data_IF_963395731703
#
_entry.id   IF_963395731703
#
_cell.length_a   1.000
_cell.length_b   1.000
_cell.length_c   1.000
_cell.angle_alpha   90.00
_cell.angle_beta   90.00
_cell.angle_gamma   90.00
#
_symmetry.space_group_name_H-M   'P 1'
#
loop_
_entity.id
_entity.type
_entity.pdbx_description
1 polymer ?
#
# COMPACT_ATOMS: atom_id res chain seq x y z
N UNK A 1 -10.05 -31.10 0.63
CA UNK A 1 -10.63 -29.78 0.41
C UNK A 1 -9.48 -29.02 -0.46
N UNK A 2 -10.04 -28.36 -1.55
CA UNK A 2 -8.65 -27.41 -2.22
C UNK A 2 -8.32 -26.38 -1.50
N UNK A 3 -6.97 -26.16 -1.30
CA UNK A 3 -6.21 -24.88 -0.25
C UNK A 3 -7.29 -23.79 -0.83
N UNK A 4 -7.33 -23.28 -1.91
CA UNK A 4 -7.89 -22.41 -2.54
C UNK A 4 -9.22 -22.22 -2.23
N UNK A 5 -10.37 -23.07 -2.23
CA UNK A 5 -11.50 -23.04 -1.78
C UNK A 5 -11.75 -22.56 -0.01
N UNK A 6 -10.49 -23.10 0.66
CA UNK A 6 -10.72 -23.00 1.83
C UNK A 6 -9.98 -21.42 2.11
N UNK A 7 -9.24 -20.60 1.54
CA UNK A 7 -9.11 -19.28 1.46
C UNK A 7 -10.71 -18.48 0.75
N UNK A 8 -10.86 -18.78 -0.53
CA UNK A 8 -12.57 -18.02 -0.60
C UNK A 8 -13.07 -18.13 0.18
N UNK A 9 -13.63 -19.27 1.14
CA UNK A 9 -14.66 -18.87 2.06
C UNK A 9 -13.77 -18.01 3.32
N UNK A 10 -12.88 -18.03 3.68
CA UNK A 10 -12.58 -17.31 4.74
C UNK A 10 -12.35 -15.86 4.25
N UNK A 11 -12.23 -15.34 3.21
CA UNK A 11 -12.17 -13.99 2.52
C UNK A 11 -13.81 -13.37 2.28
N UNK A 12 -14.62 -14.82 1.87
CA UNK A 12 -16.19 -14.76 1.59
C UNK A 12 -17.00 -14.31 3.23
N UNK A 13 -16.54 -15.07 3.98
CA UNK A 13 -16.69 -14.85 5.71
C UNK A 13 -15.83 -13.50 6.03
N UNK A 14 -14.45 -12.78 6.22
CA UNK A 14 -14.42 -11.47 6.41
C UNK A 14 -15.25 -10.76 5.81
N UNK A 15 -15.49 -10.72 4.68
CA UNK A 15 -16.32 -9.64 3.90
C UNK A 15 -17.79 -9.83 4.18
N UNK A 16 -18.29 -11.21 4.69
CA UNK A 16 -19.77 -11.02 5.09
C UNK A 16 -19.67 -10.37 6.60
N UNK A 17 -18.59 -10.96 7.57
CA UNK A 17 -18.95 -9.71 8.61
C UNK A 17 -18.52 -8.38 8.46
N UNK A 18 -17.99 -8.00 7.84
CA UNK A 18 -17.57 -6.49 7.41
C UNK A 18 -18.96 -5.95 6.94
N UNK A 19 -19.30 -6.34 6.19
CA UNK A 19 -20.78 -5.93 5.23
C UNK A 19 -21.86 -6.36 6.84
N UNK A 20 -21.72 -6.85 7.22
CA UNK A 20 -23.30 -7.44 8.26
C UNK A 20 -22.83 -6.17 9.33
N UNK A 21 -21.51 -6.36 9.85
CA UNK A 21 -21.37 -5.65 10.81
C UNK A 21 -21.49 -3.85 10.39
N UNK A 22 -21.56 -3.36 9.09
CA UNK A 22 -21.77 -1.89 9.00
C UNK A 22 -23.50 -2.14 8.44
N UNK A 23 -23.68 -3.23 8.18
CA UNK A 23 -25.26 -2.53 7.66
C UNK A 23 -26.06 -3.01 9.57
N UNK A 24 -25.52 -3.39 10.43
CA UNK A 24 -25.98 -3.70 11.66
C UNK A 24 -26.22 -2.03 12.49
N UNK A 25 -25.17 -1.51 12.23
CA UNK A 25 -25.01 0.01 12.76
C UNK A 25 -25.56 0.98 12.25
N UNK A 26 -25.37 0.59 10.93
CA UNK A 26 -26.98 1.54 9.81
C UNK A 26 -27.62 1.42 10.28
N UNK A 27 -28.51 0.44 10.53
CA UNK A 27 -30.14 0.23 10.88
C UNK A 27 -30.24 0.11 12.61
N UNK A 28 -29.76 0.14 13.24
CA UNK A 28 -29.89 0.13 14.84
C UNK A 28 -29.49 1.34 15.34
N UNK A 29 -28.43 2.28 14.35
CA UNK A 29 -28.01 3.52 15.15
C UNK A 29 -29.03 4.47 14.54
N UNK A 30 -29.41 5.70 15.50
CA UNK A 30 -30.45 6.56 15.10
C UNK A 30 -29.91 7.53 14.25
N UNK A 31 -30.48 7.53 13.04
CA UNK A 31 -30.59 8.39 11.84
C UNK A 31 -30.65 9.74 12.18
N UNK A 32 -30.34 10.62 12.74
CA UNK A 32 -30.29 12.52 12.46
C UNK A 32 -29.56 13.11 12.21
N UNK A 33 -29.57 13.24 10.53
CA UNK A 33 -28.51 13.75 9.64
C UNK A 33 -28.94 15.32 10.31
N UNK A 34 -27.76 15.75 10.28
CA UNK A 34 -27.73 17.34 10.53
C UNK A 34 -27.14 18.14 9.53
N UNK A 35 -26.73 19.73 9.24
CA UNK A 35 -26.34 20.02 7.70
C UNK A 35 -24.59 20.43 8.64
N UNK A 36 -24.67 21.00 10.42
CA UNK A 36 -23.43 20.75 11.09
C UNK A 36 -22.93 19.70 11.09
N UNK A 37 -23.54 18.49 11.95
CA UNK A 37 -23.23 16.92 11.66
C UNK A 37 -22.66 16.71 10.20
N UNK A 38 -22.88 16.73 9.40
CA UNK A 38 -22.81 16.36 8.03
C UNK A 38 -21.31 17.64 7.26
N UNK A 39 -21.05 18.75 7.96
CA UNK A 39 -20.14 19.32 7.57
C UNK A 39 -19.05 18.72 7.93
N UNK A 40 -17.54 19.32 7.04
CA UNK A 40 -16.56 18.85 7.01
C UNK A 40 -15.88 19.60 7.97
N UNK A 41 -15.18 18.81 9.22
CA UNK A 41 -14.07 19.03 10.16
C UNK A 41 -13.25 20.37 10.19
N UNK A 42 -13.01 21.40 10.66
CA UNK A 42 -12.44 22.27 10.75
C UNK A 42 -12.56 23.37 11.82
N UNK A 43 -12.12 22.20 13.24
CA UNK A 43 -12.28 22.92 14.37
C UNK A 43 -12.98 24.13 14.92
N UNK A 44 -14.40 23.95 14.24
CA UNK A 44 -15.01 24.91 14.37
C UNK A 44 -15.86 25.93 13.74
N UNK A 45 -14.76 26.14 12.81
CA UNK A 45 -14.72 27.27 11.79
C UNK A 45 -15.40 26.13 10.89
N UNK A 46 -16.66 27.43 10.19
CA UNK A 46 -17.32 27.08 8.87
C UNK A 46 -15.77 26.77 7.77
N UNK A 47 -16.51 25.68 7.55
CA UNK A 47 -15.47 24.77 6.06
C UNK A 47 -15.20 25.27 4.64
N UNK A 48 -13.88 25.84 4.89
CA UNK A 48 -13.28 26.42 3.50
C UNK A 48 -13.75 26.17 2.66
N UNK A 49 -14.27 26.91 1.94
CA UNK A 49 -14.86 26.18 0.13
C UNK A 49 -13.55 26.69 -0.57
N UNK A 50 -13.36 25.09 -0.77
CA UNK A 50 -12.30 25.50 -2.58
C UNK A 50 -11.17 25.42 -2.07
N UNK A 51 -10.40 25.13 -0.75
CA UNK A 51 -9.08 24.70 -1.14
C UNK A 51 -8.45 24.09 -1.59
N UNK A 52 -9.38 22.51 -1.83
CA UNK A 52 -9.32 21.10 -1.52
C UNK A 52 -9.16 21.19 -3.29
N UNK A 53 -9.13 21.72 -4.52
CA UNK A 53 -9.17 21.15 -5.80
C UNK A 53 -7.38 22.48 -6.46
N UNK A 54 -7.03 22.50 -5.77
CA UNK A 54 -5.92 23.69 -6.43
C UNK A 54 -4.32 23.09 -5.61
N UNK A 55 -4.54 22.51 -4.28
CA UNK A 55 -3.37 21.70 -3.51
C UNK A 55 -2.56 21.21 -4.23
N UNK A 56 -1.55 21.13 -4.65
CA UNK A 56 -0.52 20.04 -5.60
C UNK A 56 0.20 19.52 -4.32
N UNK A 57 -0.53 18.27 -4.05
CA UNK A 57 0.18 17.24 -3.30
C UNK A 57 2.23 17.32 -3.08
N UNK A 58 2.45 17.14 -2.03
CA UNK A 58 4.00 16.73 -2.16
C UNK A 58 4.25 15.80 -3.07
N UNK A 59 5.42 16.22 -3.95
CA UNK A 59 6.55 14.96 -4.85
C UNK A 59 6.61 13.68 -3.94
N UNK A 60 7.13 14.22 -2.59
CA UNK A 60 7.64 13.46 -1.70
C UNK A 60 6.75 11.78 -1.95
N UNK A 61 5.50 11.66 -1.43
CA UNK A 61 4.51 10.50 -2.11
C UNK A 61 4.74 10.10 -3.16
N UNK A 62 4.74 10.40 -4.28
CA UNK A 62 5.28 10.05 -5.88
C UNK A 62 6.66 8.94 -5.76
N UNK A 63 7.70 9.80 -4.86
CA UNK A 63 8.93 9.18 -5.32
C UNK A 63 9.08 8.06 -4.18
N UNK A 64 8.07 7.97 -2.84
CA UNK A 64 8.28 6.70 -2.15
C UNK A 64 7.38 5.86 -2.65
N UNK A 65 6.31 5.97 -3.22
CA UNK A 65 5.31 5.11 -4.33
C UNK A 65 6.13 4.37 -5.36
N UNK A 66 6.70 4.95 -5.85
CA UNK A 66 7.63 5.04 -7.30
C UNK A 66 8.70 3.85 -6.95
N UNK A 67 9.26 4.06 -5.76
CA UNK A 67 10.15 3.33 -5.15
C UNK A 67 9.99 2.28 -4.64
N UNK A 68 8.42 1.99 -3.67
CA UNK A 68 7.82 0.83 -3.52
C UNK A 68 7.74 -0.30 -4.47
N UNK A 69 7.26 0.96 -5.89
CA UNK A 69 7.15 -0.62 -6.97
C UNK A 69 8.05 -1.01 -7.37
N UNK A 70 9.30 -0.37 -7.85
CA UNK A 70 10.41 -0.81 -8.00
C UNK A 70 11.06 -2.40 -6.74
N UNK A 71 11.23 -1.60 -5.66
CA UNK A 71 11.67 -2.89 -4.80
C UNK A 71 10.78 -4.16 -4.85
N UNK A 72 9.01 -3.84 -5.27
CA UNK A 72 8.17 -4.97 -5.47
C UNK A 72 8.46 -5.81 -6.05
N UNK A 73 8.79 -5.33 -8.07
CA UNK A 73 9.35 -6.00 -8.89
C UNK A 73 10.69 -6.97 -8.67
N UNK A 74 11.37 -5.98 -7.72
CA UNK A 74 12.57 -6.68 -6.95
C UNK A 74 12.50 -7.87 -6.40
N UNK A 75 11.83 -8.26 -5.50
CA UNK A 75 11.35 -9.20 -4.69
C UNK A 75 10.89 -10.37 -5.45
N UNK A 76 9.76 -9.95 -6.69
CA UNK A 76 8.96 -10.56 -7.55
C UNK A 76 10.11 -11.59 -8.28
N UNK A 77 11.25 -11.08 -8.48
CA UNK A 77 12.44 -11.67 -9.25
C UNK A 77 13.46 -12.43 -8.26
N UNK A 78 12.58 -12.15 -7.02
CA UNK A 78 13.98 -12.92 -5.69
C UNK A 78 13.14 -14.06 -5.51
N UNK A 79 11.93 -14.45 -5.59
CA UNK A 79 11.10 -15.23 -4.91
C UNK A 79 11.34 -16.68 -6.08
N UNK A 80 11.36 -16.58 -7.04
CA UNK A 80 11.62 -17.67 -7.73
C UNK A 80 13.19 -18.43 -7.70
N UNK A 81 13.53 -17.44 -8.00
CA UNK A 81 15.08 -18.05 -7.44
C UNK A 81 15.40 -18.32 -5.81
N UNK A 82 14.68 -17.60 -4.98
CA UNK A 82 14.63 -18.03 -3.46
C UNK A 82 13.93 -19.79 -3.49
N UNK A 83 12.99 -20.12 -3.89
CA UNK A 83 12.69 -21.24 -3.72
C UNK A 83 13.74 -22.19 -4.91
N UNK A 84 14.03 -21.86 -5.58
CA UNK A 84 14.58 -23.08 -6.59
C UNK A 84 16.41 -23.17 -6.75
N UNK A 85 17.01 -22.08 -4.89
CA UNK A 85 18.00 -21.93 -4.95
C UNK A 85 19.31 -22.94 -5.07
N UNK A 86 18.43 -23.94 -4.55
CA UNK A 86 19.64 -25.82 -4.06
C UNK A 86 19.62 -25.88 -5.60
N UNK A 87 18.92 -25.76 -6.90
CA UNK A 87 18.99 -26.23 -7.86
C UNK A 87 19.94 -25.50 -9.23
N UNK A 88 20.01 -24.21 -8.60
CA UNK A 88 20.98 -22.87 -9.52
C UNK A 88 22.36 -22.80 -9.39
N UNK A 89 22.91 -23.34 -8.10
CA UNK A 89 24.40 -23.51 -7.96
C UNK A 89 24.67 -21.94 -8.04
N UNK A 90 26.56 -22.29 -8.08
CA UNK A 90 27.11 -20.99 -7.78
C UNK A 90 26.65 -20.27 -8.95
N UNK A 91 26.36 -20.13 -10.14
CA UNK A 91 26.03 -19.40 -11.00
C UNK A 91 25.18 -18.00 -10.70
N UNK A 92 23.36 -19.19 -10.11
CA UNK A 92 22.61 -18.38 -9.94
C UNK A 92 22.83 -17.41 -9.23
N UNK A 93 23.77 -18.20 -7.62
CA UNK A 93 23.78 -17.09 -6.72
C UNK A 93 24.81 -16.10 -7.07
N UNK A 94 25.59 -15.79 -7.96
CA UNK A 94 26.23 -14.81 -8.65
C UNK A 94 25.58 -14.10 -9.18
N UNK A 95 24.68 -14.30 -9.90
CA UNK A 95 23.83 -13.69 -11.23
C UNK A 95 22.60 -12.74 -10.17
N UNK A 96 22.22 -13.80 -9.19
CA UNK A 96 21.07 -12.59 -8.59
C UNK A 96 21.97 -11.92 -7.40
N UNK A 97 23.33 -12.09 -7.11
CA UNK A 97 23.94 -10.78 -6.38
C UNK A 97 24.20 -9.77 -7.16
N UNK A 98 24.05 -9.95 -8.18
CA UNK A 98 24.26 -8.88 -9.42
C UNK A 98 23.33 -7.91 -9.50
N UNK A 99 22.00 -8.78 -9.90
CA UNK A 99 20.71 -8.35 -9.49
C UNK A 99 20.32 -7.22 -8.34
N UNK A 100 20.41 -7.68 -7.37
CA UNK A 100 20.71 -7.12 -6.07
C UNK A 100 21.02 -5.44 -5.77
N UNK A 101 22.41 -5.69 -6.49
CA UNK A 101 23.26 -4.66 -6.53
C UNK A 101 23.41 -3.76 -7.85
N UNK A 102 22.28 -4.23 -8.75
CA UNK A 102 21.98 -3.42 -10.21
C UNK A 102 20.94 -2.29 -9.66
N UNK A 103 20.33 -3.28 -8.66
CA UNK A 103 19.06 -2.20 -7.65
C UNK A 103 19.22 -1.72 -6.62
N UNK A 104 20.30 -1.83 -6.38
CA UNK A 104 20.86 -1.34 -4.60
C UNK A 104 21.25 -0.08 -5.60
N UNK A 105 22.17 0.02 -6.12
CA UNK A 105 22.81 1.35 -6.65
C UNK A 105 21.69 2.59 -6.26
N UNK A 106 20.71 2.63 -7.79
CA UNK A 106 19.45 3.35 -7.38
C UNK A 106 19.02 4.14 -6.46
N UNK A 107 18.97 3.01 -5.30
CA UNK A 107 18.74 3.26 -4.30
C UNK A 107 19.62 3.91 -3.15
N UNK A 108 20.61 3.71 -2.99
CA UNK A 108 21.46 4.87 -2.94
C UNK A 108 21.79 5.86 -3.09
N UNK A 109 21.74 5.83 -4.43
CA UNK A 109 22.24 7.54 -4.99
C UNK A 109 20.70 8.41 -4.60
N UNK A 110 19.12 7.81 -4.98
CA UNK A 110 18.41 8.04 -4.33
C UNK A 110 18.06 8.71 -2.96
N UNK A 111 18.79 7.70 -1.86
CA UNK A 111 18.62 8.17 -0.55
C UNK A 111 19.62 9.10 -0.32
N UNK A 112 20.84 9.42 -1.07
CA UNK A 112 22.00 10.06 -1.07
C UNK A 112 21.68 11.69 -1.55
N UNK A 113 20.68 11.55 -2.24
CA UNK A 113 19.88 12.70 -2.70
C UNK A 113 18.79 13.11 -1.83
N UNK A 114 18.29 13.00 -0.39
CA UNK A 114 17.81 12.67 0.30
C UNK A 114 16.10 13.00 -0.68
N UNK A 115 16.05 11.65 -1.36
CA UNK A 115 14.94 11.71 -2.04
C UNK A 115 13.51 10.98 -1.28
N UNK A 116 13.95 10.35 -0.08
CA UNK A 116 12.83 10.18 1.15
C UNK A 116 13.17 11.36 2.79
N UNK A 117 13.09 12.59 1.97
CA UNK A 117 12.99 13.66 3.02
C UNK A 117 11.50 13.89 3.38
N UNK A 118 11.03 13.67 4.98
CA UNK A 118 9.99 14.04 5.33
C UNK A 118 9.87 15.31 5.86
N UNK A 119 11.18 16.05 6.65
CA UNK A 119 10.89 17.42 6.76
C UNK A 119 10.05 18.34 5.88
#
# INVERSE_FOLDING_TARGET
>A
MNLYIALLIMLAAALFVAIAGMAVGAIMGPSRPDKVKNANYECGCDPTPNRGNQARFPVKYYLTAMMFIIFDIEVVFLYPWAVSFMEQGKFGMLAMMLFVELLAVPFIYVWARRGFDWN
#
